data_IF_067251057462
#
_entry.id   IF_067251057462
#
_cell.length_a   1.000
_cell.length_b   1.000
_cell.length_c   1.000
_cell.angle_alpha   90.00
_cell.angle_beta   90.00
_cell.angle_gamma   90.00
#
_symmetry.space_group_name_H-M   'P 1'
#
loop_
_entity.id
_entity.type
_entity.pdbx_description
1 polymer ?
#
# COMPACT_ATOMS: atom_id res chain seq x y z
N UNK A 1 -26.02 8.55 10.36
CA UNK A 1 -24.44 7.76 10.86
C UNK A 1 -24.55 6.54 11.92
N UNK A 2 -25.49 6.33 13.12
CA UNK A 2 -25.74 5.01 13.37
C UNK A 2 -25.73 4.12 12.67
N UNK A 3 -26.95 4.40 11.56
CA UNK A 3 -27.53 3.42 10.96
C UNK A 3 -26.66 2.01 10.33
N UNK A 4 -25.18 2.46 9.75
CA UNK A 4 -24.50 1.52 9.24
C UNK A 4 -23.68 0.69 9.63
N UNK A 5 -22.98 0.80 11.24
CA UNK A 5 -22.43 0.27 12.07
C UNK A 5 -23.95 -1.16 12.74
N UNK A 6 -24.68 -0.47 12.46
CA UNK A 6 -26.32 -1.18 13.47
C UNK A 6 -26.53 -2.57 12.14
N UNK A 7 -26.53 -1.63 10.79
CA UNK A 7 -26.85 -2.79 9.73
C UNK A 7 -25.42 -3.61 9.36
N UNK A 8 -24.42 -3.60 10.03
CA UNK A 8 -23.24 -4.35 9.79
C UNK A 8 -23.07 -5.57 10.47
N UNK A 9 -23.65 -5.07 11.58
CA UNK A 9 -23.92 -6.09 12.87
C UNK A 9 -25.21 -6.89 12.82
N UNK A 10 -26.26 -6.44 12.30
CA UNK A 10 -27.08 -7.57 11.89
C UNK A 10 -27.63 -7.99 10.52
N UNK A 11 -26.45 -7.65 9.63
CA UNK A 11 -26.22 -9.16 8.51
C UNK A 11 -25.20 -10.02 8.94
N UNK A 12 -23.98 -9.60 9.68
CA UNK A 12 -23.84 -10.87 10.70
C UNK A 12 -24.53 -11.64 11.31
N UNK A 13 -25.63 -11.73 12.26
CA UNK A 13 -26.24 -12.08 13.00
C UNK A 13 -27.27 -12.63 12.12
N UNK A 14 -28.02 -12.46 11.43
CA UNK A 14 -28.44 -13.44 10.54
C UNK A 14 -28.76 -14.37 9.25
N UNK A 15 -27.63 -13.23 8.92
CA UNK A 15 -26.60 -14.14 7.24
C UNK A 15 -25.29 -14.00 7.23
N UNK A 16 -25.06 -14.77 6.22
CA UNK A 16 -23.30 -14.65 6.02
C UNK A 16 -23.15 -13.66 5.30
N UNK A 17 -22.31 -12.49 5.97
CA UNK A 17 -21.72 -11.54 4.75
C UNK A 17 -21.31 -10.64 5.67
N UNK A 18 -20.42 -9.57 4.92
CA UNK A 18 -20.13 -8.46 5.33
C UNK A 18 -20.42 -7.17 4.56
N UNK A 19 -20.67 -6.31 4.88
CA UNK A 19 -20.65 -4.60 4.65
C UNK A 19 -19.25 -4.11 5.39
N UNK A 20 -18.80 -3.25 4.29
CA UNK A 20 -17.95 -2.20 4.62
C UNK A 20 -18.33 -0.84 3.79
N UNK A 21 -18.23 -0.24 4.97
CA UNK A 21 -18.61 1.51 4.65
C UNK A 21 -17.07 2.14 4.40
N UNK A 22 -16.99 3.26 3.33
CA UNK A 22 -15.78 3.71 3.07
C UNK A 22 -16.15 5.28 2.76
N UNK A 23 -16.13 6.11 4.38
CA UNK A 23 -16.80 7.37 3.83
C UNK A 23 -15.28 8.07 3.32
N UNK A 24 -15.64 9.21 2.94
CA UNK A 24 -14.95 10.07 1.81
C UNK A 24 -14.50 11.67 2.95
N UNK A 25 -13.81 12.35 3.34
CA UNK A 25 -13.52 13.35 3.97
C UNK A 25 -12.69 14.07 3.08
N UNK A 26 -13.30 15.20 3.11
CA UNK A 26 -11.68 16.09 2.83
C UNK A 26 -11.45 16.93 3.44
N UNK A 27 -9.97 17.37 3.85
CA UNK A 27 -9.42 17.73 4.81
C UNK A 27 -8.99 19.19 3.50
N UNK A 28 -8.95 20.59 4.41
CA UNK A 28 -8.63 21.63 4.69
C UNK A 28 -7.63 22.03 4.56
N UNK A 29 -6.27 22.42 3.80
CA UNK A 29 -5.01 22.04 3.19
C UNK A 29 -4.25 21.06 4.68
N UNK A 30 -5.17 19.83 4.23
CA UNK A 30 -4.43 18.83 4.80
C UNK A 30 -4.51 18.99 6.67
N UNK A 31 -5.12 19.54 6.94
CA UNK A 31 -5.76 20.05 8.75
C UNK A 31 -6.80 18.32 8.91
N UNK A 32 -5.97 17.52 9.56
CA UNK A 32 -6.60 16.48 10.08
C UNK A 32 -7.12 16.45 11.55
N UNK A 33 -6.74 17.53 12.14
CA UNK A 33 -7.10 17.88 13.69
C UNK A 33 -8.66 18.67 13.75
N UNK A 34 -8.98 19.01 12.22
CA UNK A 34 -10.04 19.95 12.72
C UNK A 34 -11.35 18.47 12.93
N UNK A 35 -12.33 19.41 13.34
CA UNK A 35 -13.68 18.74 13.97
C UNK A 35 -14.25 17.57 13.18
N UNK A 36 -14.55 17.77 12.12
CA UNK A 36 -15.03 16.75 11.06
C UNK A 36 -13.79 15.17 10.71
N UNK A 37 -12.95 15.37 10.40
CA UNK A 37 -11.89 14.72 10.42
C UNK A 37 -11.65 13.95 11.52
N UNK A 38 -11.43 14.51 12.94
CA UNK A 38 -10.78 13.65 14.22
C UNK A 38 -12.49 13.32 14.63
N UNK A 39 -13.82 13.45 14.30
CA UNK A 39 -14.98 12.67 14.79
C UNK A 39 -15.03 11.25 13.26
N UNK A 40 -14.95 11.50 12.32
CA UNK A 40 -14.88 10.68 11.66
C UNK A 40 -13.53 9.08 12.44
N UNK A 41 -12.11 9.77 12.29
CA UNK A 41 -10.96 9.02 12.67
C UNK A 41 -12.09 8.30 14.03
N UNK A 42 -12.07 8.69 15.20
CA UNK A 42 -12.23 7.99 16.08
C UNK A 42 -13.78 6.65 15.85
N UNK A 43 -14.26 7.31 15.43
CA UNK A 43 -15.76 6.38 14.84
C UNK A 43 -15.58 5.39 13.89
N UNK A 44 -14.62 5.53 12.96
CA UNK A 44 -13.89 3.94 12.04
C UNK A 44 -12.68 3.41 12.14
N UNK A 45 -12.44 2.15 11.71
CA UNK A 45 -11.65 1.39 11.92
C UNK A 45 -10.57 1.22 11.98
N UNK A 46 -10.37 2.75 11.31
CA UNK A 46 -9.02 3.25 10.54
C UNK A 46 -9.26 4.09 9.65
N UNK A 47 -8.19 4.92 8.88
CA UNK A 47 -7.99 5.90 7.70
C UNK A 47 -7.44 5.34 6.95
N UNK A 48 -7.46 5.95 5.69
CA UNK A 48 -6.40 6.11 4.34
C UNK A 48 -6.03 7.66 4.22
N UNK A 49 -4.94 8.10 4.17
CA UNK A 49 -4.54 9.35 4.01
C UNK A 49 -3.92 9.44 2.58
N UNK A 50 -4.86 10.71 1.73
CA UNK A 50 -4.17 11.00 0.57
C UNK A 50 -3.88 12.21 0.72
N UNK A 51 -2.89 12.29 0.03
CA UNK A 51 -1.18 13.86 0.41
C UNK A 51 -1.55 14.13 -1.03
N UNK A 52 -1.45 15.57 -1.45
CA UNK A 52 -1.33 15.92 -2.42
C UNK A 52 -0.22 16.27 -2.90
N UNK A 53 0.65 16.38 -2.07
CA UNK A 53 2.21 16.61 -2.45
C UNK A 53 2.64 14.86 -3.14
N UNK A 54 2.11 13.84 -2.64
CA UNK A 54 2.52 12.54 -3.42
C UNK A 54 1.98 12.85 -5.21
N UNK A 55 0.37 12.68 -4.56
CA UNK A 55 -0.39 13.14 -5.94
C UNK A 55 0.31 13.86 -7.39
N UNK A 56 1.03 15.22 -6.98
CA UNK A 56 1.89 15.73 -7.51
C UNK A 56 3.31 15.42 -7.80
N UNK A 57 3.74 14.24 -6.94
CA UNK A 57 5.07 13.76 -7.07
C UNK A 57 4.70 12.61 -8.00
N UNK A 58 3.79 11.89 -8.63
CA UNK A 58 3.34 11.09 -9.68
C UNK A 58 3.14 9.57 -8.73
N UNK A 59 3.08 9.49 -7.64
CA UNK A 59 2.97 8.74 -6.46
C UNK A 59 1.12 7.97 -7.03
N UNK A 60 0.45 7.27 -7.56
CA UNK A 60 -0.59 6.87 -7.82
C UNK A 60 -1.29 5.34 -7.19
N UNK A 61 -1.79 4.95 -6.70
CA UNK A 61 -2.37 5.65 -5.40
C UNK A 61 -1.87 6.68 -4.67
N UNK A 62 -1.93 8.06 -4.25
CA UNK A 62 -1.02 9.18 -3.26
C UNK A 62 -1.29 8.63 -1.94
N UNK A 63 -1.35 7.60 -1.57
CA UNK A 63 -1.83 7.36 -0.13
C UNK A 63 -0.15 6.82 0.64
N UNK A 64 -0.46 7.85 1.61
CA UNK A 64 0.62 8.11 2.38
C UNK A 64 0.33 6.40 3.77
N UNK A 65 1.27 5.51 3.74
CA UNK A 65 1.58 3.94 4.36
C UNK A 65 1.59 4.37 5.55
N UNK A 66 2.57 5.99 6.05
CA UNK A 66 3.21 6.14 7.33
C UNK A 66 1.79 6.49 8.44
N UNK A 67 0.94 7.17 8.22
CA UNK A 67 0.21 7.64 8.27
C UNK A 67 -1.45 7.11 8.36
N UNK A 68 -1.94 6.24 7.31
CA UNK A 68 -2.73 5.53 7.38
C UNK A 68 -2.34 4.28 8.19
N UNK A 69 -3.96 3.74 8.80
CA UNK A 69 -4.13 2.89 9.93
C UNK A 69 -5.04 2.03 10.02
N UNK A 70 -5.25 0.51 9.64
CA UNK A 70 -6.48 -0.23 9.93
C UNK A 70 -5.90 -0.78 11.53
N UNK A 71 -7.14 -0.83 12.16
CA UNK A 71 -7.25 -1.29 13.78
C UNK A 71 -7.42 -3.07 13.52
N UNK A 72 -8.33 -3.28 12.04
CA UNK A 72 -7.75 -4.72 12.56
C UNK A 72 -6.96 -5.15 11.93
N UNK A 73 -6.02 -4.22 10.85
CA UNK A 73 -4.96 -5.02 10.50
C UNK A 73 -4.83 -6.11 9.88
N UNK A 74 -3.44 -6.86 10.52
CA UNK A 74 -3.53 -8.29 9.78
C UNK A 74 -4.28 -9.04 10.09
N UNK A 75 -5.07 -9.08 11.17
CA UNK A 75 -5.99 -10.43 10.88
C UNK A 75 -7.50 -9.98 10.06
N UNK A 76 -7.41 -9.33 9.34
CA UNK A 76 -8.13 -9.05 7.78
C UNK A 76 -7.24 -9.48 6.40
N UNK A 77 -6.26 -10.15 6.72
CA UNK A 77 -5.34 -10.39 5.65
C UNK A 77 -5.27 -11.95 5.71
N UNK A 78 -5.69 -12.19 4.30
CA UNK A 78 -5.22 -13.58 4.05
C UNK A 78 -3.70 -13.96 4.70
N UNK A 79 -3.39 -15.33 5.06
CA UNK A 79 -2.06 -15.55 6.15
C UNK A 79 -0.86 -14.79 5.31
N UNK A 80 -0.83 -15.28 4.21
CA UNK A 80 0.35 -15.05 2.84
C UNK A 80 0.43 -13.70 2.57
N UNK A 81 -0.49 -12.65 2.69
CA UNK A 81 -0.31 -11.45 2.47
C UNK A 81 -0.20 -10.84 4.18
N UNK A 82 -0.16 -11.60 5.24
CA UNK A 82 -0.04 -10.73 6.31
C UNK A 82 1.82 -11.27 6.12
N UNK A 83 2.57 -12.27 6.06
CA UNK A 83 3.70 -12.22 6.31
C UNK A 83 4.00 -11.69 5.11
N UNK A 84 4.15 -11.55 3.56
CA UNK A 84 4.69 -10.82 3.11
C UNK A 84 4.51 -8.78 3.06
N UNK A 85 3.32 -8.74 3.47
CA UNK A 85 3.03 -7.01 3.84
C UNK A 85 4.32 -6.46 4.40
N UNK A 86 4.68 -7.41 5.81
CA UNK A 86 5.70 -6.85 6.97
C UNK A 86 6.90 -6.12 6.38
N UNK A 87 7.59 -7.08 4.98
CA UNK A 87 8.94 -6.77 4.70
C UNK A 87 8.58 -5.42 3.80
N UNK A 88 7.56 -5.23 3.02
CA UNK A 88 7.16 -4.10 2.12
C UNK A 88 7.07 -2.96 2.91
N UNK A 89 6.45 -2.91 3.42
CA UNK A 89 6.13 -1.84 4.84
C UNK A 89 7.47 -1.31 5.75
N UNK A 90 8.27 -2.40 5.92
CA UNK A 90 9.30 -1.98 6.68
C UNK A 90 10.47 -0.93 5.47
N UNK A 91 10.52 -1.74 4.42
CA UNK A 91 11.49 -1.26 3.21
C UNK A 91 10.70 0.26 2.86
N UNK A 92 9.81 0.47 2.93
CA UNK A 92 9.05 1.83 2.27
C UNK A 92 9.71 2.96 3.80
N UNK A 93 9.45 2.86 5.06
CA UNK A 93 9.89 3.38 6.17
C UNK A 93 11.04 3.52 5.99
N UNK A 94 11.96 2.59 5.74
CA UNK A 94 13.32 2.88 5.77
C UNK A 94 13.77 4.49 4.38
N UNK A 95 13.15 3.49 3.28
CA UNK A 95 13.52 4.96 2.13
C UNK A 95 13.18 5.65 2.19
N UNK A 96 12.09 6.39 3.16
CA UNK A 96 11.77 7.37 3.37
C UNK A 96 12.85 8.34 4.12
N UNK A 97 12.53 7.46 4.95
CA UNK A 97 14.22 8.10 6.12
C UNK A 97 14.92 8.28 5.31
N UNK A 98 15.87 7.57 4.73
CA UNK A 98 16.95 7.50 4.28
C UNK A 98 16.96 8.05 2.82
N UNK A 99 15.41 8.20 1.82
CA UNK A 99 15.50 9.72 1.20
C UNK A 99 15.50 11.28 1.23
N UNK A 100 15.05 11.28 2.43
CA UNK A 100 15.36 12.59 3.45
C UNK A 100 16.73 13.00 3.56
N UNK A 101 17.57 12.07 4.08
CA UNK A 101 19.05 12.57 4.27
C UNK A 101 19.65 12.31 3.14
N UNK A 102 19.72 12.03 1.66
CA UNK A 102 20.05 11.72 0.46
C UNK A 102 20.34 13.34 -0.02
N UNK A 103 19.16 13.44 -0.33
CA UNK A 103 19.19 15.51 -0.37
C UNK A 103 20.77 15.93 0.00
N UNK A 104 21.17 15.39 1.51
CA UNK A 104 21.97 16.40 2.19
C UNK A 104 23.77 15.26 2.26
N UNK A 105 24.03 14.14 1.91
CA UNK A 105 24.73 13.21 1.57
C UNK A 105 25.46 13.72 0.27
N UNK A 106 26.58 14.19 0.54
CA UNK A 106 27.47 14.09 -0.77
C UNK A 106 28.26 12.75 -1.15
N UNK A 107 27.63 11.94 0.02
CA UNK A 107 28.81 10.18 0.36
C UNK A 107 27.96 9.51 0.84
N UNK A 108 27.29 8.88 -0.28
CA UNK A 108 26.28 7.69 0.78
C UNK A 108 27.36 6.05 1.03
N UNK A 109 27.24 5.53 1.94
CA UNK A 109 27.72 4.25 1.72
C UNK A 109 27.18 3.53 1.09
N UNK A 110 27.60 2.08 0.19
CA UNK A 110 27.01 1.36 -0.49
C UNK A 110 25.90 0.30 -0.05
N UNK A 111 25.84 -0.37 1.22
CA UNK A 111 24.71 -0.39 2.00
C UNK A 111 23.52 0.25 1.86
N UNK A 112 23.56 1.77 2.38
CA UNK A 112 22.69 2.80 2.09
C UNK A 112 22.40 3.29 0.96
N UNK A 113 22.92 2.73 -0.31
CA UNK A 113 22.55 3.08 -1.77
C UNK A 113 21.93 1.77 -1.86
N UNK A 114 22.16 0.71 -1.60
CA UNK A 114 21.47 -0.48 -2.03
C UNK A 114 20.04 -0.24 -1.55
N UNK A 115 19.87 0.21 -0.39
CA UNK A 115 18.90 0.34 0.79
C UNK A 115 17.43 1.00 0.03
N UNK A 116 18.25 2.63 -0.36
CA UNK A 116 17.76 3.47 -1.38
C UNK A 116 17.25 2.81 -2.86
N UNK A 117 17.79 2.11 -3.44
CA UNK A 117 17.54 1.94 -4.25
C UNK A 117 16.25 0.69 -4.45
N UNK A 118 16.36 -0.45 -3.28
CA UNK A 118 15.72 -1.14 -3.48
C UNK A 118 14.26 -0.36 -2.66
N UNK A 119 14.49 0.35 -1.63
CA UNK A 119 13.39 1.39 -1.88
C UNK A 119 12.12 2.17 -3.07
N UNK A 120 13.45 2.81 -3.74
CA UNK A 120 13.04 3.20 -4.43
C UNK A 120 12.06 2.33 -5.85
N UNK A 121 12.26 1.30 -5.83
CA UNK A 121 11.77 0.20 -6.90
C UNK A 121 10.40 -0.59 -6.24
N UNK A 122 10.62 -0.46 -5.20
CA UNK A 122 9.24 -1.25 -4.07
C UNK A 122 8.12 0.37 -3.96
N UNK A 123 8.81 1.28 -4.44
CA UNK A 123 7.86 2.72 -4.10
C UNK A 123 7.61 2.97 -5.90
N UNK A 124 7.72 2.82 -6.79
CA UNK A 124 7.74 2.54 -8.31
C UNK A 124 6.53 1.25 -8.08
N UNK A 125 6.89 0.31 -7.29
CA UNK A 125 6.04 -1.01 -7.74
C UNK A 125 4.84 -1.09 -7.00
N UNK A 126 4.30 0.10 -5.91
CA UNK A 126 3.39 0.68 -5.16
C UNK A 126 1.97 1.45 -6.32
N UNK A 127 3.37 2.07 -7.23
CA UNK A 127 2.05 2.93 -7.90
C UNK A 127 1.14 1.53 -9.08
N UNK A 128 -0.20 2.12 -9.23
CA UNK A 128 -1.40 1.50 -9.75
C UNK A 128 -1.99 2.11 -10.55
N UNK A 129 -2.48 1.77 -11.70
CA UNK A 129 -3.06 2.62 -13.08
C UNK A 129 -4.63 2.50 -12.35
N UNK A 130 -5.04 3.54 -12.79
CA UNK A 130 -6.94 4.06 -12.33
C UNK A 130 -7.41 2.49 -12.76
N UNK A 131 -8.72 2.35 -12.48
CA UNK A 131 -9.89 0.69 -12.59
C UNK A 131 -9.18 -0.43 -13.21
N UNK A 132 -7.64 -0.61 -12.18
CA UNK A 132 -7.03 -1.90 -13.01
C UNK A 132 -6.60 -2.72 -11.46
N UNK A 133 -7.83 -3.06 -10.75
CA UNK A 133 -7.34 -3.73 -9.47
C UNK A 133 -6.88 -5.42 -9.75
N UNK A 134 -6.05 -5.40 -8.29
CA UNK A 134 -5.18 -6.89 -8.78
C UNK A 134 -6.14 -7.76 -7.31
N UNK A 135 -6.19 -9.27 -8.66
CA UNK A 135 -6.44 -10.11 -7.10
C UNK A 135 -5.23 -10.45 -5.81
N UNK A 136 -5.69 -10.90 -4.99
CA UNK A 136 -4.85 -11.30 -4.04
C UNK A 136 -3.51 -12.03 -4.23
N UNK A 137 -3.84 -13.03 -5.28
CA UNK A 137 -2.93 -14.00 -5.70
C UNK A 137 -1.60 -12.97 -6.77
N UNK A 138 -1.84 -12.70 -7.73
CA UNK A 138 -1.40 -10.92 -8.12
C UNK A 138 -0.81 -10.57 -7.62
N UNK A 139 -1.48 -9.61 -6.33
CA UNK A 139 -0.82 -8.73 -5.37
C UNK A 139 0.73 -9.47 -4.81
N UNK A 140 -0.09 -11.05 -4.50
CA UNK A 140 1.23 -11.88 -3.67
C UNK A 140 2.54 -11.82 -4.04
N UNK A 141 2.39 -12.72 -5.57
CA UNK A 141 3.49 -12.95 -6.35
C UNK A 141 4.11 -11.42 -6.76
N UNK A 142 3.78 -10.66 -6.80
CA UNK A 142 4.42 -9.16 -7.11
C UNK A 142 4.98 -8.82 -5.85
N UNK A 143 4.43 -9.05 -4.32
CA UNK A 143 5.01 -8.65 -3.66
C UNK A 143 6.00 -9.16 -2.83
N UNK A 144 5.98 -10.70 -3.01
CA UNK A 144 7.11 -11.77 -3.33
C UNK A 144 8.18 -11.85 -3.78
N UNK A 145 7.64 -11.40 -4.98
CA UNK A 145 9.18 -10.92 -6.11
C UNK A 145 9.82 -9.73 -4.93
N UNK A 146 9.25 -8.60 -5.13
CA UNK A 146 9.65 -7.43 -4.52
C UNK A 146 10.75 -7.63 -3.09
N UNK A 147 10.20 -8.52 -2.38
CA UNK A 147 11.19 -8.95 -0.81
C UNK A 147 12.13 -10.21 -1.18
N UNK A 148 12.31 -10.80 -1.89
CA UNK A 148 12.92 -12.16 -2.38
C UNK A 148 14.11 -11.45 -3.29
N UNK A 149 14.23 -9.71 -3.40
CA UNK A 149 15.15 -9.06 -4.23
C UNK A 149 15.05 -9.23 -5.95
N UNK A 150 14.42 -10.09 -6.58
CA UNK A 150 13.94 -10.34 -7.77
C UNK A 150 14.24 -8.80 -8.37
N UNK A 151 13.81 -7.65 -8.00
CA UNK A 151 14.08 -6.21 -8.61
C UNK A 151 15.57 -5.88 -8.62
N UNK A 152 16.23 -6.81 -7.93
CA UNK A 152 17.54 -5.62 -7.97
C UNK A 152 18.23 -5.22 -9.10
N UNK A 153 18.01 -6.11 -10.18
CA UNK A 153 18.36 -5.36 -11.44
C UNK A 153 17.76 -5.31 -12.30
N UNK A 154 16.81 -4.61 -11.71
CA UNK A 154 15.45 -4.18 -12.88
C UNK A 154 16.02 -2.80 -12.65
N UNK A 155 15.78 -1.48 -13.87
CA UNK A 155 15.94 -0.39 -13.87
C UNK A 155 13.94 0.42 -13.49
N UNK A 156 14.38 1.30 -12.33
CA UNK A 156 13.49 1.49 -11.93
C UNK A 156 12.36 2.24 -13.04
N UNK A 157 13.00 2.61 -13.97
CA UNK A 157 11.74 3.27 -15.01
C UNK A 157 11.02 1.77 -15.59
N UNK A 158 11.71 0.72 -15.79
CA UNK A 158 10.97 -0.99 -15.62
C UNK A 158 10.61 -1.72 -14.88
N UNK A 159 10.49 -0.86 -13.79
CA UNK A 159 9.46 -2.18 -12.71
C UNK A 159 8.49 -2.54 -13.21
N UNK A 160 7.46 -1.36 -13.38
CA UNK A 160 6.22 -1.86 -13.95
C UNK A 160 6.20 -2.31 -15.52
N UNK A 161 6.98 -2.64 -16.14
CA UNK A 161 6.97 -3.38 -16.99
C UNK A 161 7.58 -5.31 -16.67
N UNK A 162 8.33 -4.82 -15.79
CA UNK A 162 8.79 -6.48 -15.14
C UNK A 162 7.40 -6.93 -14.77
N UNK A 163 6.53 -6.39 -13.69
CA UNK A 163 5.11 -7.08 -13.16
C UNK A 163 4.36 -6.72 -14.03
N UNK A 164 3.99 -6.11 -15.15
CA UNK A 164 3.11 -6.82 -16.46
C UNK A 164 3.85 -8.06 -17.10
N UNK A 165 5.34 -8.48 -16.88
CA UNK A 165 5.81 -9.76 -17.52
C UNK A 165 5.48 -10.93 -16.84
N UNK A 166 5.62 -10.58 -15.17
CA UNK A 166 5.93 -11.39 -14.74
C UNK A 166 4.17 -12.11 -13.88
N UNK A 167 2.98 -11.05 -13.98
CA UNK A 167 2.00 -11.54 -13.92
C UNK A 167 1.52 -11.91 -15.11
N UNK A 168 1.65 -11.89 -16.34
CA UNK A 168 1.59 -12.73 -17.88
C UNK A 168 2.14 -13.62 -17.61
N UNK A 169 3.49 -13.99 -17.23
CA UNK A 169 4.13 -15.79 -17.68
C UNK A 169 3.33 -16.07 -17.06
N UNK A 170 2.90 -16.21 -15.12
CA UNK A 170 1.98 -16.43 -13.87
C UNK A 170 1.15 -16.96 -14.56
N UNK A 171 0.11 -16.31 -14.98
CA UNK A 171 -1.14 -16.50 -15.87
C UNK A 171 -0.79 -17.61 -16.86
N UNK A 172 0.04 -17.66 -17.13
CA UNK A 172 0.07 -18.96 -18.76
C UNK A 172 0.57 -19.48 -18.11
N UNK A 173 1.26 -19.82 -17.68
CA UNK A 173 2.23 -20.75 -17.29
C UNK A 173 2.21 -21.60 -15.87
N UNK A 174 1.42 -20.47 -15.15
CA UNK A 174 1.27 -21.15 -13.74
C UNK A 174 0.08 -20.63 -12.91
N UNK A 175 -0.93 -20.63 -14.07
CA UNK A 175 -2.65 -20.10 -14.24
C UNK A 175 -3.24 -21.53 -12.66
N UNK A 176 -3.06 -22.38 -12.20
CA UNK A 176 -3.13 -22.97 -11.17
C UNK A 176 -3.14 -22.44 -9.98
N UNK A 177 -2.17 -21.60 -9.84
CA UNK A 177 -1.40 -21.03 -8.83
C UNK A 177 -2.21 -19.53 -8.31
N UNK A 178 -2.66 -18.68 -9.39
CA UNK A 178 -3.29 -17.66 -9.39
C UNK A 178 -5.14 -17.17 -9.16
#
# INVERSE_FOLDING_TARGET
MRSSLVGSEMCIRDRTGSLTALPIIETQAGDVSAFVPTNVISITDGQIFLESDKFNSGERPAMNPGISVSRVGGDAQVKFMSKISGGIKLALAQYRELAAFSQFASDLDEATRRQLEHGERINELMKQKQYAPMTVAEMGVVLFAANEGFLADVPVNKVLDFEGALLSYMKTSHGDFM
#
